data_IF_004107026519
#
_entry.id   IF_004107026519
#
_cell.length_a   1.000
_cell.length_b   1.000
_cell.length_c   1.000
_cell.angle_alpha   90.00
_cell.angle_beta   90.00
_cell.angle_gamma   90.00
#
_symmetry.space_group_name_H-M   'P 1'
#
loop_
_entity.id
_entity.type
_entity.pdbx_description
1 polymer ?
#
# COMPACT_ATOMS: atom_id res chain seq x y z
N UNK A 1 -7.96 -3.69 1.95
CA UNK A 1 -8.58 -2.26 2.29
C UNK A 1 -8.95 -1.44 0.94
N UNK A 2 -10.03 -0.67 0.74
CA UNK A 2 -10.50 0.54 0.25
C UNK A 2 -10.18 1.51 0.49
N UNK A 3 -9.38 2.09 0.83
CA UNK A 3 -9.32 3.84 1.24
C UNK A 3 -9.73 4.15 0.19
N UNK A 4 -10.39 5.48 0.30
CA UNK A 4 -11.39 6.43 -0.65
C UNK A 4 -10.75 7.90 -0.01
N UNK A 5 -10.61 8.80 -0.81
CA UNK A 5 -10.69 10.56 -0.73
C UNK A 5 -12.52 11.12 -0.07
N UNK A 6 -11.82 11.47 0.88
CA UNK A 6 -13.96 11.46 1.20
C UNK A 6 -13.39 12.25 2.76
N UNK A 7 -14.53 12.40 2.89
CA UNK A 7 -15.21 12.55 4.91
C UNK A 7 -14.67 11.84 5.70
N UNK A 8 -14.70 10.34 5.35
CA UNK A 8 -14.82 9.12 5.97
C UNK A 8 -12.97 9.09 6.09
N UNK A 9 -12.20 9.67 4.91
CA UNK A 9 -11.02 9.22 5.01
C UNK A 9 -10.00 8.77 5.87
N UNK A 10 -10.25 10.08 7.04
CA UNK A 10 -9.23 9.86 8.47
C UNK A 10 -9.93 9.22 9.54
N UNK A 11 -11.08 9.09 9.66
CA UNK A 11 -11.88 7.72 10.29
C UNK A 11 -11.19 6.20 10.10
N UNK A 12 -11.62 5.94 8.78
CA UNK A 12 -11.16 4.80 8.12
C UNK A 12 -10.16 4.11 7.94
N UNK A 13 -9.17 5.37 7.99
CA UNK A 13 -7.35 5.12 7.96
C UNK A 13 -7.18 5.21 9.26
N UNK A 14 -7.67 5.88 10.30
CA UNK A 14 -7.21 5.30 12.04
C UNK A 14 -7.84 4.02 11.94
N UNK A 15 -9.07 3.76 12.10
CA UNK A 15 -9.59 1.98 11.94
C UNK A 15 -8.69 1.17 11.37
N UNK A 16 -8.35 1.52 10.39
CA UNK A 16 -7.34 0.50 9.81
C UNK A 16 -6.01 0.28 11.08
N UNK A 17 -5.13 1.54 11.30
CA UNK A 17 -4.09 1.70 11.89
C UNK A 17 -4.63 0.36 13.37
N UNK A 18 -5.29 1.33 13.87
CA UNK A 18 -6.22 0.42 14.89
C UNK A 18 -5.60 -1.26 14.88
N UNK A 19 -6.11 -1.53 13.64
CA UNK A 19 -6.07 -3.27 13.42
C UNK A 19 -4.25 -3.59 13.47
N UNK A 20 -3.25 -2.62 13.55
CA UNK A 20 -1.68 -2.86 13.61
C UNK A 20 -1.73 -3.55 14.75
N UNK A 21 -2.29 -3.85 15.95
CA UNK A 21 -2.24 -4.30 17.63
C UNK A 21 -2.13 -6.08 16.77
N UNK A 22 -2.92 -6.58 16.25
CA UNK A 22 -2.51 -8.00 15.63
C UNK A 22 -1.55 -8.17 15.19
N UNK A 23 -0.48 -9.22 15.37
CA UNK A 23 0.69 -9.12 15.34
C UNK A 23 1.23 -10.09 14.27
N UNK A 24 -0.04 -10.68 13.69
CA UNK A 24 0.05 -11.94 12.87
C UNK A 24 -1.36 -11.16 11.15
N UNK A 25 -1.31 -10.13 11.62
CA UNK A 25 -1.76 -8.78 10.60
C UNK A 25 -1.02 -8.46 9.90
N UNK A 26 -0.99 -8.66 8.30
CA UNK A 26 -0.67 -8.02 6.98
C UNK A 26 -1.19 -6.46 6.57
N UNK A 27 -1.62 -5.69 6.11
CA UNK A 27 -1.58 -4.84 5.36
C UNK A 27 -1.12 -4.42 4.01
N UNK A 28 -2.44 -4.93 2.92
CA UNK A 28 -1.79 -4.35 1.91
C UNK A 28 -2.78 -3.52 1.22
N UNK A 29 -1.11 -2.41 1.19
CA UNK A 29 -1.46 -0.72 0.94
C UNK A 29 -1.67 -0.20 -0.60
N UNK A 30 -1.91 -1.13 -1.08
CA UNK A 30 -2.43 -0.93 -2.87
C UNK A 30 -3.49 -0.23 -3.20
N UNK A 31 -4.12 0.37 -2.18
CA UNK A 31 -5.52 0.85 -2.22
C UNK A 31 -5.42 2.68 -3.18
N UNK A 32 -4.18 2.86 -3.53
CA UNK A 32 -4.14 4.26 -3.96
C UNK A 32 -4.66 3.89 -5.34
N UNK A 33 -4.56 3.06 -6.11
CA UNK A 33 -4.91 3.06 -7.78
C UNK A 33 -6.30 2.90 -7.95
N UNK A 34 -7.28 1.67 -7.07
CA UNK A 34 -8.33 1.53 -6.40
C UNK A 34 -9.28 3.08 -6.16
N UNK A 35 -8.62 3.64 -5.26
CA UNK A 35 -9.43 4.87 -4.61
C UNK A 35 -9.25 6.68 -5.08
N UNK A 36 -7.90 6.66 -6.06
CA UNK A 36 -7.32 8.09 -6.58
C UNK A 36 -8.67 8.47 -7.20
N UNK A 37 -8.55 9.53 -6.79
CA UNK A 37 -9.50 10.89 -7.75
C UNK A 37 -8.28 11.61 -8.26
N UNK A 38 -7.08 11.91 -7.93
CA UNK A 38 -6.27 12.42 -8.99
C UNK A 38 -5.43 11.59 -10.09
N UNK A 39 -5.19 12.47 -10.74
CA UNK A 39 -3.87 12.22 -11.76
C UNK A 39 -2.72 11.73 -11.24
N UNK A 40 -2.18 10.57 -11.79
CA UNK A 40 -0.68 10.06 -11.47
C UNK A 40 0.06 11.12 -10.79
N UNK A 41 0.55 11.27 -9.86
CA UNK A 41 0.86 10.52 -8.55
C UNK A 41 -0.26 9.99 -8.09
N UNK A 42 -1.17 10.20 -7.75
CA UNK A 42 -2.34 10.56 -7.35
C UNK A 42 -2.17 10.77 -5.35
N UNK A 43 -1.47 11.61 -5.51
CA UNK A 43 -0.98 12.36 -4.56
C UNK A 43 -2.31 12.38 -3.18
N UNK A 44 -3.84 12.33 -2.97
CA UNK A 44 -4.88 12.60 -2.55
C UNK A 44 -4.92 11.20 -1.49
N UNK A 45 -4.17 10.31 -1.89
CA UNK A 45 -4.12 9.05 -0.79
C UNK A 45 -2.59 8.56 -0.21
N UNK A 46 -1.35 9.82 -0.56
CA UNK A 46 0.07 9.08 -0.59
C UNK A 46 -0.50 9.61 1.32
N UNK A 47 -0.41 10.18 1.83
CA UNK A 47 -0.66 10.82 3.38
C UNK A 47 -1.37 9.47 4.34
N UNK A 48 -2.32 8.89 4.11
CA UNK A 48 -3.17 7.46 4.62
C UNK A 48 -2.09 6.08 4.13
N UNK A 49 -1.68 6.42 3.03
CA UNK A 49 -0.76 5.23 3.36
C UNK A 49 0.73 5.18 3.77
N UNK A 50 0.99 6.66 3.89
CA UNK A 50 2.33 6.56 4.77
C UNK A 50 1.73 6.04 6.59
N UNK A 51 0.22 6.89 7.13
CA UNK A 51 -0.12 6.39 7.92
C UNK A 51 -0.46 5.09 7.92
N UNK A 52 -0.44 4.04 7.26
CA UNK A 52 -0.87 2.61 7.46
C UNK A 52 0.28 1.97 7.51
N UNK A 53 1.07 2.44 6.47
CA UNK A 53 2.95 1.91 6.48
C UNK A 53 3.38 2.67 7.98
N UNK A 54 3.57 3.42 7.95
CA UNK A 54 3.71 3.81 9.55
C UNK A 54 3.34 2.91 11.00
N UNK A 55 1.68 2.69 11.05
CA UNK A 55 1.08 1.88 12.25
C UNK A 55 1.67 0.55 11.97
N UNK A 56 1.63 -0.09 10.87
CA UNK A 56 1.82 -2.17 10.54
C UNK A 56 3.21 -1.92 10.87
N UNK A 57 4.46 -1.00 10.64
CA UNK A 57 5.80 -1.62 9.78
C UNK A 57 5.72 -1.97 8.57
N UNK A 58 7.14 -1.80 7.40
CA UNK A 58 7.04 -2.01 6.53
C UNK A 58 6.77 -3.32 6.12
N UNK A 59 7.62 -3.97 7.19
CA UNK A 59 8.02 -5.39 7.33
C UNK A 59 6.60 -6.16 7.18
N UNK A 60 5.62 -5.62 8.09
CA UNK A 60 4.19 -6.33 7.93
C UNK A 60 3.09 -5.82 6.39
N UNK A 61 3.70 -5.09 5.63
CA UNK A 61 2.90 -4.34 4.72
C UNK A 61 3.57 -4.72 2.99
N UNK A 62 2.18 -5.24 2.68
CA UNK A 62 2.48 -5.58 0.80
C UNK A 62 2.19 -4.97 -0.17
N UNK A 63 2.73 -4.52 -1.06
CA UNK A 63 2.06 -4.28 -2.66
C UNK A 63 1.46 -5.23 -3.45
N UNK A 64 0.77 -4.86 -3.92
CA UNK A 64 0.30 -5.33 -5.49
C UNK A 64 -0.52 -4.45 -6.50
N UNK A 65 -0.66 -4.95 -7.40
CA UNK A 65 -0.98 -4.30 -8.41
C UNK A 65 -1.99 -4.08 -9.00
N UNK A 66 -3.39 -4.76 -7.83
CA UNK A 66 -4.63 -4.60 -8.70
C UNK A 66 -5.10 -5.06 -9.75
N UNK A 67 -4.39 -6.35 -10.57
CA UNK A 67 -4.81 -6.83 -11.47
C UNK A 67 -5.96 -7.38 -11.57
N UNK A 68 -7.15 -7.03 -13.19
CA UNK A 68 -6.37 -6.12 -14.57
C UNK A 68 -6.46 -5.35 -13.82
N UNK A 69 -5.60 -4.39 -14.22
CA UNK A 69 -5.65 -2.81 -13.95
C UNK A 69 -6.62 -1.91 -14.84
N UNK A 70 -7.11 -2.42 -16.09
CA UNK A 70 -8.54 -1.71 -16.64
C UNK A 70 -9.86 -1.86 -16.08
N UNK A 71 -9.83 -2.97 -15.58
CA UNK A 71 -10.73 -2.99 -14.47
C UNK A 71 -10.66 -2.49 -12.95
N UNK A 72 -9.53 -2.33 -12.21
CA UNK A 72 -9.66 -2.13 -11.01
C UNK A 72 -8.74 -0.89 -10.54
N UNK A 73 -7.97 -0.34 -11.85
CA UNK A 73 -7.54 0.80 -11.62
C UNK A 73 -6.81 1.54 -12.48
N UNK A 74 -8.50 1.83 -13.77
CA UNK A 74 -8.21 2.12 -15.14
C UNK A 74 -7.60 3.80 -14.96
N UNK A 75 -7.37 4.59 -13.94
CA UNK A 75 -6.59 5.75 -14.07
C UNK A 75 -5.06 5.74 -14.11
N UNK A 76 -5.00 4.73 -13.92
CA UNK A 76 -3.10 4.44 -13.91
C UNK A 76 -3.12 2.95 -14.50
N UNK A 77 -1.56 3.35 -14.91
CA UNK A 77 -1.21 2.10 -15.91
C UNK A 77 -0.25 1.23 -14.14
N UNK A 78 -0.36 -0.08 -14.94
CA UNK A 78 0.30 -0.79 -13.50
C UNK A 78 2.03 -0.69 -13.40
N UNK A 79 2.64 0.16 -14.50
CA UNK A 79 4.04 0.98 -14.23
C UNK A 79 3.76 2.45 -13.29
N UNK A 80 2.74 2.81 -13.59
CA UNK A 80 2.72 4.21 -12.03
C UNK A 80 2.14 3.44 -11.63
N UNK A 81 1.14 2.59 -10.80
CA UNK A 81 0.99 2.50 -9.49
C UNK A 81 1.86 1.78 -9.06
N UNK A 82 2.82 1.18 -9.63
CA UNK A 82 4.17 0.64 -9.21
C UNK A 82 5.14 1.86 -8.73
N UNK A 83 5.61 2.98 -9.61
CA UNK A 83 6.12 3.87 -9.26
C UNK A 83 5.92 4.96 -8.29
N UNK A 84 4.92 4.60 -7.93
CA UNK A 84 4.26 5.31 -6.63
C UNK A 84 4.65 4.73 -5.20
N UNK A 85 4.62 3.57 -5.44
CA UNK A 85 5.73 2.80 -4.40
C UNK A 85 7.09 2.61 -4.27
N UNK A 86 7.62 2.64 -5.59
CA UNK A 86 9.06 3.14 -5.93
C UNK A 86 10.21 4.27 -5.97
N UNK A 87 9.22 5.02 -6.12
CA UNK A 87 9.90 6.28 -6.35
C UNK A 87 8.74 7.71 -5.30
N UNK A 88 8.25 7.85 -5.79
CA UNK A 88 7.11 9.34 -5.35
C UNK A 88 6.60 8.73 -3.71
N UNK A 89 6.41 8.17 -3.00
CA UNK A 89 6.37 7.93 -1.60
C UNK A 89 8.01 7.96 -1.28
N UNK A 90 7.89 8.82 0.08
CA UNK A 90 9.14 9.10 0.83
C UNK A 90 9.06 7.77 1.63
N UNK A 91 9.59 6.53 0.87
CA UNK A 91 9.88 5.61 1.80
C UNK A 91 11.69 5.35 1.47
N UNK A 92 12.17 5.02 2.76
CA UNK A 92 13.38 4.10 2.87
C UNK A 92 13.91 3.06 1.99
N UNK A 93 15.19 2.94 1.28
CA UNK A 93 15.26 1.75 0.81
C UNK A 93 15.04 0.53 1.39
N UNK A 94 14.99 0.54 2.66
CA UNK A 94 14.75 -0.71 3.08
C UNK A 94 12.95 -0.93 3.34
N UNK A 95 12.60 0.44 3.48
CA UNK A 95 10.76 -0.13 3.50
C UNK A 95 10.23 -0.25 1.79
N UNK A 96 10.68 0.12 0.95
CA UNK A 96 10.76 0.07 -0.19
C UNK A 96 10.76 -1.56 -0.58
N UNK A 97 11.92 -1.91 0.00
CA UNK A 97 12.53 -3.81 -0.57
C UNK A 97 11.31 -4.65 0.39
N UNK A 98 11.08 -3.97 1.15
CA UNK A 98 10.33 -4.94 2.63
C UNK A 98 8.48 -4.95 1.48
N UNK A 99 8.34 -3.86 1.69
CA UNK A 99 6.56 -3.54 0.90
C UNK A 99 6.82 -4.30 -0.72
N UNK A 100 7.61 -4.03 -1.35
CA UNK A 100 7.36 -4.35 -2.40
C UNK A 100 7.60 -5.87 -3.16
N UNK A 101 8.59 -6.83 -2.02
CA UNK A 101 8.67 -8.17 -2.01
C UNK A 101 9.04 -8.98 -0.95
N UNK A 102 9.64 -8.15 0.07
CA UNK A 102 10.72 -9.33 0.80
C UNK A 102 9.37 -9.95 2.00
N UNK A 103 8.42 -8.54 2.52
CA UNK A 103 7.33 -9.48 3.27
C UNK A 103 6.57 -10.22 2.49
N UNK A 104 6.31 -10.09 1.16
CA UNK A 104 5.40 -11.17 0.68
C UNK A 104 6.60 -12.55 0.66
N UNK A 105 7.51 -12.40 0.35
CA UNK A 105 8.46 -13.61 0.03
C UNK A 105 8.29 -14.50 1.74
N UNK A 106 8.20 -13.49 3.03
CA UNK A 106 8.16 -14.09 4.15
C UNK A 106 7.42 -14.59 4.47
N UNK A 107 5.86 -14.07 3.78
CA UNK A 107 4.63 -14.82 4.33
C UNK A 107 4.45 -16.37 3.51
N UNK A 108 4.74 -16.18 2.41
CA UNK A 108 4.59 -17.35 1.25
C UNK A 108 5.54 -18.30 1.32
N UNK A 109 6.39 -17.86 1.00
CA UNK A 109 7.57 -18.52 0.22
C UNK A 109 8.78 -18.13 1.63
N UNK A 110 8.50 -18.92 3.07
CA UNK A 110 9.24 -18.78 4.12
C UNK A 110 10.98 -19.64 4.14
N UNK A 111 10.52 -20.74 3.15
CA UNK A 111 11.57 -21.60 3.22
C UNK A 111 12.57 -21.13 2.00
N UNK A 112 12.20 -20.00 0.96
CA UNK A 112 13.31 -18.90 0.44
C UNK A 112 13.45 -17.80 1.01
N UNK A 113 13.06 -17.43 2.32
CA UNK A 113 13.16 -16.63 2.69
C UNK A 113 14.67 -16.35 3.17
N UNK A 114 15.63 -16.44 2.79
CA UNK A 114 17.03 -16.54 3.18
C UNK A 114 17.17 -15.06 3.57
#
# INVERSE_FOLDING_TARGET
MDLKPGPALEEDTRAVCRMSRFPNLYAKVDFIGTGTRQSYPCEDLHHAAMEVIGAFGAERCVWASCYPNGLWTPRITYGEHLRIFSEALPLTSKQRASILGETARRIWFPKLAV
#
